data_IF_474838586144
#
_entry.id   IF_474838586144
#
_cell.length_a   1.000
_cell.length_b   1.000
_cell.length_c   1.000
_cell.angle_alpha   90.00
_cell.angle_beta   90.00
_cell.angle_gamma   90.00
#
_symmetry.space_group_name_H-M   'P 1'
#
loop_
_entity.id
_entity.type
_entity.pdbx_description
1 polymer ?
#
# COMPACT_ATOMS: atom_id res chain seq x y z
N UNK A 1 31.31 -6.27 6.29
CA UNK A 1 30.49 -5.48 7.01
C UNK A 1 31.14 -3.95 7.51
N UNK A 2 30.54 -3.26 6.49
CA UNK A 2 31.29 -1.81 7.38
C UNK A 2 30.73 -1.76 8.90
N UNK A 3 31.67 -0.80 9.30
CA UNK A 3 31.42 -0.12 10.53
C UNK A 3 30.10 0.33 10.88
N UNK A 4 29.65 1.10 9.60
CA UNK A 4 28.07 1.49 10.04
C UNK A 4 27.19 0.74 10.48
N UNK A 5 27.11 -0.74 9.24
CA UNK A 5 26.39 -1.65 9.37
C UNK A 5 26.56 -1.92 10.65
N UNK A 6 27.70 -2.34 11.37
CA UNK A 6 27.84 -3.32 12.70
C UNK A 6 27.36 -2.23 14.11
N UNK A 7 27.57 -0.87 13.84
CA UNK A 7 27.00 0.30 14.72
C UNK A 7 25.61 0.27 15.05
N UNK A 8 25.19 0.28 13.74
CA UNK A 8 23.41 0.11 13.68
C UNK A 8 23.08 -0.97 14.56
N UNK A 9 23.46 -2.34 14.02
CA UNK A 9 22.99 -3.80 14.57
C UNK A 9 23.52 -3.56 16.15
N UNK A 10 24.44 -3.36 16.73
CA UNK A 10 25.06 -3.32 18.10
C UNK A 10 24.55 -2.25 18.74
N UNK A 11 23.90 -1.04 18.05
CA UNK A 11 23.10 0.25 18.93
C UNK A 11 21.32 -0.36 18.99
N UNK A 12 20.80 -1.13 17.89
CA UNK A 12 19.20 -1.68 18.08
C UNK A 12 19.38 -2.80 18.95
N UNK A 13 20.71 -4.12 19.27
CA UNK A 13 20.66 -4.82 19.99
C UNK A 13 20.25 -4.10 21.55
N UNK A 14 22.00 -3.11 21.85
CA UNK A 14 21.12 -2.68 23.20
C UNK A 14 20.12 -1.68 23.57
N UNK A 15 19.57 -0.91 22.43
CA UNK A 15 18.53 0.02 23.20
C UNK A 15 16.93 -1.44 23.11
N UNK A 16 17.21 -2.60 22.39
CA UNK A 16 16.35 -3.87 22.62
C UNK A 16 16.39 -4.37 23.75
N UNK A 17 17.76 -4.69 24.78
CA UNK A 17 17.56 -4.82 25.83
C UNK A 17 17.69 -4.23 26.59
N UNK A 18 17.85 -2.66 26.41
CA UNK A 18 17.27 -1.87 27.75
C UNK A 18 15.69 -1.66 28.20
N UNK A 19 15.47 -1.77 26.68
CA UNK A 19 13.75 -1.96 26.36
C UNK A 19 13.30 -2.83 27.44
N UNK A 20 13.59 -4.10 27.27
CA UNK A 20 13.30 -5.43 27.78
C UNK A 20 13.40 -5.58 29.18
N UNK A 21 14.69 -4.94 29.48
CA UNK A 21 14.68 -4.55 31.31
C UNK A 21 13.58 -3.58 32.01
N UNK A 22 13.15 -2.44 31.31
CA UNK A 22 12.48 -1.45 31.43
C UNK A 22 11.32 -2.17 31.17
N UNK A 23 10.57 -2.97 30.34
CA UNK A 23 9.54 -3.92 30.48
C UNK A 23 9.35 -4.89 31.76
N UNK A 24 10.15 -5.50 31.63
CA UNK A 24 10.64 -6.18 33.06
C UNK A 24 10.27 -5.67 34.50
N UNK A 25 10.64 -4.68 34.97
CA UNK A 25 10.59 -3.50 36.19
C UNK A 25 9.37 -2.93 36.22
N UNK A 26 8.31 -2.71 35.13
CA UNK A 26 7.20 -2.40 34.91
C UNK A 26 6.26 -3.65 35.06
N UNK A 27 6.45 -5.19 35.04
CA UNK A 27 5.59 -6.13 35.49
C UNK A 27 6.51 -6.99 36.56
N UNK A 28 5.79 -7.29 37.68
CA UNK A 28 4.69 -6.54 38.04
C UNK A 28 4.61 -4.49 38.32
N UNK A 29 3.66 -3.71 38.37
CA UNK A 29 4.05 -2.24 38.10
C UNK A 29 4.76 -1.93 39.77
N UNK A 30 5.50 -1.06 39.86
CA UNK A 30 6.14 -0.68 41.43
C UNK A 30 5.34 0.09 41.97
N UNK A 31 5.24 0.24 43.31
CA UNK A 31 4.26 0.36 44.48
C UNK A 31 4.28 2.30 44.12
N UNK A 32 5.36 2.51 43.90
CA UNK A 32 5.49 3.98 43.82
C UNK A 32 5.26 4.37 42.43
N UNK A 33 4.47 6.01 42.63
CA UNK A 33 3.44 6.56 41.20
C UNK A 33 5.28 6.74 40.45
N UNK A 34 5.70 7.64 41.35
CA UNK A 34 6.97 8.81 40.59
C UNK A 34 7.88 7.61 40.08
N UNK A 35 8.30 6.72 40.28
CA UNK A 35 8.80 5.42 39.70
C UNK A 35 8.15 4.66 38.37
N UNK A 36 7.21 5.00 38.41
CA UNK A 36 6.53 4.26 37.39
C UNK A 36 5.86 4.87 36.20
N UNK A 37 6.20 6.44 36.32
CA UNK A 37 5.93 7.61 35.22
C UNK A 37 7.35 7.32 35.18
N UNK A 38 8.53 7.63 35.76
CA UNK A 38 10.16 7.57 35.34
C UNK A 38 10.11 6.48 34.07
N UNK A 39 10.05 5.07 34.47
CA UNK A 39 10.19 3.85 33.72
C UNK A 39 9.34 4.25 32.42
N UNK A 40 7.86 4.83 32.95
CA UNK A 40 7.17 5.10 31.51
C UNK A 40 7.52 5.82 30.46
N UNK A 41 8.43 7.16 31.26
CA UNK A 41 9.38 7.99 30.83
C UNK A 41 9.98 7.02 29.49
N UNK A 42 10.81 6.32 30.77
CA UNK A 42 11.98 6.10 29.71
C UNK A 42 11.84 4.58 28.43
N UNK A 43 10.66 4.23 29.01
CA UNK A 43 10.30 3.74 28.17
C UNK A 43 9.73 4.03 26.55
N UNK A 44 9.35 5.33 26.92
CA UNK A 44 9.12 6.42 25.53
C UNK A 44 10.11 6.76 24.59
N UNK A 45 11.33 7.08 25.43
CA UNK A 45 12.29 7.31 25.02
C UNK A 45 13.19 6.34 24.28
N UNK A 46 13.73 4.85 25.04
CA UNK A 46 13.75 3.89 23.91
C UNK A 46 13.15 3.36 22.63
N UNK A 47 11.85 3.60 22.63
CA UNK A 47 11.32 3.53 21.80
C UNK A 47 11.37 4.53 20.54
N UNK A 48 11.51 5.92 20.92
CA UNK A 48 11.73 6.96 20.06
C UNK A 48 13.05 6.75 19.70
N UNK A 49 14.10 6.72 20.17
CA UNK A 49 15.85 6.31 20.31
C UNK A 49 15.80 5.00 18.94
N UNK A 50 15.36 3.86 19.00
CA UNK A 50 14.77 2.36 18.43
C UNK A 50 14.23 3.35 17.07
N UNK A 51 13.19 3.90 16.69
CA UNK A 51 12.43 4.23 16.32
C UNK A 51 13.44 5.34 15.48
N UNK A 52 14.40 6.34 16.10
CA UNK A 52 14.94 7.14 15.18
C UNK A 52 16.22 6.31 14.53
N UNK A 53 16.99 5.65 15.07
CA UNK A 53 18.00 3.94 14.45
C UNK A 53 17.89 4.00 13.25
N UNK A 54 16.34 3.44 13.45
CA UNK A 54 15.54 2.89 12.49
C UNK A 54 15.43 3.38 10.81
N UNK A 55 14.83 5.04 11.64
CA UNK A 55 14.53 6.08 10.59
C UNK A 55 15.47 6.42 9.58
N UNK A 56 16.94 6.91 10.37
CA UNK A 56 18.15 7.43 9.75
C UNK A 56 19.01 6.21 9.25
N UNK A 57 19.01 5.20 9.63
CA UNK A 57 20.01 4.45 8.90
C UNK A 57 19.14 3.09 8.86
N UNK A 58 17.85 2.51 8.85
CA UNK A 58 16.89 1.06 8.62
C UNK A 58 17.07 1.42 7.04
N UNK A 59 16.84 0.12 6.12
CA UNK A 59 17.11 -0.02 5.00
C UNK A 59 16.09 0.54 4.01
N UNK A 60 16.32 1.59 3.38
CA UNK A 60 15.19 1.57 2.23
C UNK A 60 15.10 0.63 1.59
N UNK A 61 14.07 -0.55 0.97
CA UNK A 61 14.32 -1.05 0.31
C UNK A 61 14.76 -0.63 -1.10
N UNK A 62 16.10 -0.99 -1.38
CA UNK A 62 16.32 -1.04 -3.27
C UNK A 62 16.61 0.21 -4.23
N UNK A 63 17.86 1.32 -3.86
CA UNK A 63 17.77 2.08 -4.69
C UNK A 63 18.52 1.61 -5.61
N UNK A 64 19.48 0.51 -5.15
CA UNK A 64 20.99 -0.10 -5.48
C UNK A 64 20.83 -1.49 -6.38
N UNK A 65 19.78 -2.59 -5.50
CA UNK A 65 20.26 -3.47 -6.32
C UNK A 65 19.94 -4.47 -7.30
N UNK A 66 19.76 -3.32 -8.69
CA UNK A 66 20.00 -3.69 -9.74
C UNK A 66 21.24 -3.32 -10.62
N UNK A 67 21.79 -2.83 -10.08
CA UNK A 67 23.13 -2.09 -10.42
C UNK A 67 23.99 -4.06 -10.67
N UNK A 68 23.67 -5.16 -11.06
CA UNK A 68 24.40 -5.93 -11.35
C UNK A 68 25.52 -6.05 -11.99
N UNK A 69 26.77 -6.82 -11.37
CA UNK A 69 28.08 -6.90 -12.36
C UNK A 69 28.03 -7.46 -13.24
N UNK A 70 28.20 -6.93 -14.59
CA UNK A 70 28.47 -7.50 -16.00
C UNK A 70 29.02 -9.01 -15.19
N UNK A 71 28.46 -10.18 -15.32
CA UNK A 71 28.81 -11.56 -15.10
C UNK A 71 27.69 -12.51 -16.20
N UNK A 72 28.32 -13.47 -17.04
CA UNK A 72 27.61 -14.45 -17.74
C UNK A 72 26.60 -14.57 -16.95
N UNK A 73 24.83 -14.95 -17.49
CA UNK A 73 23.97 -15.13 -16.64
C UNK A 73 23.75 -16.56 -16.73
N UNK A 74 23.90 -17.41 -15.94
CA UNK A 74 23.65 -19.17 -15.96
C UNK A 74 21.84 -18.63 -14.99
N UNK A 75 21.27 -19.18 -16.31
CA UNK A 75 19.70 -19.53 -15.58
C UNK A 75 19.39 -20.48 -14.71
N UNK A 76 18.75 -19.79 -13.20
CA UNK A 76 18.48 -20.84 -12.66
C UNK A 76 16.26 -20.60 -12.83
N UNK A 77 15.94 -21.62 -12.82
CA UNK A 77 14.56 -22.15 -13.52
C UNK A 77 14.02 -21.69 -11.75
N UNK A 78 12.62 -21.84 -12.64
CA UNK A 78 11.99 -20.65 -11.40
C UNK A 78 10.43 -20.28 -12.71
N UNK A 79 9.83 -21.26 -12.94
CA UNK A 79 8.34 -21.64 -13.67
C UNK A 79 8.10 -20.08 -13.96
N UNK A 80 7.81 -19.30 -15.07
CA UNK A 80 6.45 -18.55 -15.25
C UNK A 80 5.76 -19.33 -15.56
N UNK A 81 4.38 -19.25 -14.40
CA UNK A 81 2.89 -19.40 -15.67
C UNK A 81 2.51 -18.92 -16.36
N UNK A 82 3.25 -19.19 -17.47
CA UNK A 82 2.57 -18.16 -18.92
C UNK A 82 1.35 -18.85 -19.05
N UNK A 83 0.42 -18.43 -18.71
CA UNK A 83 -0.65 -17.99 -18.83
C UNK A 83 -0.67 -17.89 -20.54
N UNK A 84 -1.37 -18.91 -21.63
CA UNK A 84 -0.92 -19.17 -23.20
C UNK A 84 -2.07 -17.59 -23.61
N UNK A 85 -1.82 -16.65 -23.93
CA UNK A 85 -2.80 -15.35 -24.15
C UNK A 85 -2.98 -15.64 -25.50
N UNK A 86 -3.61 -16.80 -25.72
CA UNK A 86 -4.36 -16.91 -27.12
C UNK A 86 -5.64 -16.02 -27.52
N UNK A 87 -5.04 -15.17 -28.10
CA UNK A 87 -6.15 -13.97 -28.61
C UNK A 87 -6.74 -14.95 -29.94
N UNK A 88 -7.92 -14.75 -30.50
CA UNK A 88 -8.88 -15.12 -31.48
C UNK A 88 -9.12 -14.55 -32.37
N UNK A 89 -8.62 -12.49 -32.36
CA UNK A 89 -8.50 -11.85 -33.63
C UNK A 89 -7.78 -10.83 -32.52
N UNK A 90 -6.94 -10.22 -33.77
CA UNK A 90 -6.12 -9.23 -33.38
C UNK A 90 -6.72 -7.40 -33.46
N UNK A 91 -8.23 -7.26 -32.59
CA UNK A 91 -9.01 -6.43 -32.41
C UNK A 91 -9.21 -5.96 -31.26
N UNK A 92 -9.35 -4.46 -30.76
CA UNK A 92 -10.01 -4.05 -29.08
C UNK A 92 -10.78 -4.65 -28.64
N UNK A 93 -11.92 -5.01 -29.42
CA UNK A 93 -13.15 -5.86 -28.93
C UNK A 93 -12.42 -7.53 -28.90
N UNK A 94 -12.25 -7.84 -29.52
CA UNK A 94 -11.21 -9.27 -28.53
C UNK A 94 -10.74 -9.07 -27.64
N UNK A 95 -10.23 -8.22 -27.33
CA UNK A 95 -8.66 -8.04 -26.29
C UNK A 95 -9.52 -7.63 -25.40
N UNK A 96 -10.72 -6.73 -25.38
CA UNK A 96 -11.94 -6.71 -23.71
C UNK A 96 -12.46 -7.92 -23.68
N UNK A 97 -13.11 -8.67 -24.78
CA UNK A 97 -13.58 -9.88 -24.32
C UNK A 97 -12.79 -11.00 -23.23
N UNK A 98 -11.42 -10.98 -23.76
CA UNK A 98 -10.72 -12.13 -23.71
C UNK A 98 -10.01 -11.09 -21.96
N UNK A 99 -10.23 -10.14 -21.73
CA UNK A 99 -9.95 -9.39 -20.27
C UNK A 99 -10.71 -9.59 -19.77
N UNK A 100 -12.42 -9.16 -20.26
CA UNK A 100 -13.34 -9.91 -19.69
C UNK A 100 -13.55 -11.20 -18.78
N UNK A 101 -13.49 -11.93 -19.75
CA UNK A 101 -13.53 -13.61 -19.53
C UNK A 101 -12.72 -13.98 -18.85
N UNK A 102 -11.60 -13.67 -18.56
CA UNK A 102 -10.57 -13.47 -17.52
C UNK A 102 -10.89 -13.15 -16.09
N UNK A 103 -11.29 -11.87 -16.06
CA UNK A 103 -12.18 -11.20 -14.77
C UNK A 103 -12.89 -11.95 -14.15
N UNK A 104 -14.27 -12.62 -15.26
CA UNK A 104 -15.03 -12.84 -14.64
C UNK A 104 -14.62 -14.13 -14.38
N UNK A 105 -14.07 -14.89 -14.83
CA UNK A 105 -13.60 -16.60 -14.18
C UNK A 105 -13.40 -16.36 -12.81
N UNK A 106 -11.65 -15.48 -12.70
CA UNK A 106 -11.29 -15.09 -11.10
C UNK A 106 -12.51 -14.30 -10.22
N UNK A 107 -13.55 -13.90 -10.48
CA UNK A 107 -14.50 -13.25 -9.87
C UNK A 107 -15.36 -14.51 -9.17
N UNK A 108 -15.80 -15.45 -10.32
CA UNK A 108 -16.64 -16.63 -10.02
C UNK A 108 -15.99 -17.83 -9.42
N UNK A 109 -14.39 -17.35 -9.52
CA UNK A 109 -13.89 -18.78 -8.64
C UNK A 109 -13.56 -18.28 -7.31
N UNK A 110 -14.43 -17.39 -6.39
CA UNK A 110 -14.32 -16.80 -5.14
C UNK A 110 -13.28 -15.86 -4.95
N UNK A 111 -13.87 -14.73 -4.53
CA UNK A 111 -12.82 -13.71 -4.54
C UNK A 111 -12.11 -13.73 -2.72
N UNK A 112 -10.48 -13.76 -2.42
CA UNK A 112 -10.14 -13.76 -1.51
C UNK A 112 -8.96 -12.73 -1.42
N UNK A 113 -9.10 -11.92 -0.05
CA UNK A 113 -8.49 -10.47 -0.03
C UNK A 113 -6.66 -10.96 0.39
N UNK A 114 -5.80 -10.75 -1.00
CA UNK A 114 -4.60 -10.83 -0.27
C UNK A 114 -3.55 -9.32 -0.24
N UNK A 115 -4.54 -8.60 -0.30
CA UNK A 115 -3.70 -6.76 -0.14
C UNK A 115 -3.56 -6.54 1.11
N UNK A 116 -3.01 -7.01 2.05
CA UNK A 116 -2.92 -6.62 3.04
C UNK A 116 -3.91 -5.54 3.87
N UNK A 117 -4.82 -5.07 3.37
CA UNK A 117 -5.88 -3.85 4.03
C UNK A 117 -6.58 -4.79 4.17
N UNK A 118 -8.10 -4.06 5.13
CA UNK A 118 -9.17 -4.31 5.26
C UNK A 118 -9.89 -3.35 3.77
N UNK A 119 -10.63 -3.97 3.39
CA UNK A 119 -11.49 -3.90 1.96
C UNK A 119 -13.33 -3.64 2.51
N UNK A 120 -13.46 -2.46 2.11
CA UNK A 120 -15.20 -2.80 2.29
C UNK A 120 -16.06 -3.55 1.53
N UNK A 121 -15.53 -3.89 0.61
CA UNK A 121 -16.75 -4.99 -0.26
C UNK A 121 -16.53 -6.07 0.80
N UNK A 122 -15.56 -6.36 1.44
CA UNK A 122 -15.50 -7.96 2.17
C UNK A 122 -16.50 -7.91 3.54
N UNK A 123 -17.21 -6.70 3.83
CA UNK A 123 -18.12 -6.39 4.70
C UNK A 123 -19.34 -7.23 4.04
N UNK A 124 -19.39 -7.12 2.91
CA UNK A 124 -20.75 -7.56 2.25
C UNK A 124 -20.73 -9.08 2.38
N UNK A 125 -22.13 -9.95 2.47
CA UNK A 125 -21.75 -11.42 1.97
C UNK A 125 -21.40 -11.52 0.24
N UNK A 126 -20.58 -12.58 0.65
CA UNK A 126 -19.89 -13.13 -0.53
C UNK A 126 -20.25 -13.11 -1.56
N UNK A 127 -21.83 -13.83 -1.72
CA UNK A 127 -22.44 -13.35 -2.94
C UNK A 127 -23.12 -11.52 -3.47
N UNK A 128 -23.18 -11.42 -2.21
CA UNK A 128 -23.58 -9.86 -2.71
C UNK A 128 -21.90 -8.82 -3.26
N UNK A 129 -20.90 -9.55 -2.47
CA UNK A 129 -19.59 -9.16 -3.32
C UNK A 129 -19.36 -9.41 -4.74
N UNK A 130 -19.57 -10.67 -5.11
CA UNK A 130 -19.57 -11.00 -6.08
C UNK A 130 -20.52 -10.23 -7.43
N UNK A 131 -22.06 -10.49 -7.30
CA UNK A 131 -22.94 -9.85 -7.46
C UNK A 131 -22.32 -8.37 -8.15
N UNK A 132 -22.28 -7.12 -7.17
CA UNK A 132 -21.24 -5.91 -7.73
C UNK A 132 -20.16 -5.54 -8.38
N UNK A 133 -19.31 -7.03 -8.06
CA UNK A 133 -18.37 -7.33 -9.10
C UNK A 133 -18.67 -7.17 -10.72
N UNK A 134 -19.54 -8.65 -10.62
CA UNK A 134 -20.14 -8.57 -11.79
C UNK A 134 -21.42 -8.26 -12.56
N UNK A 135 -22.06 -7.05 -11.81
CA UNK A 135 -22.55 -5.49 -12.07
C UNK A 135 -21.39 -4.67 -12.67
N UNK A 136 -20.40 -4.55 -11.92
CA UNK A 136 -19.88 -3.43 -12.63
C UNK A 136 -19.06 -3.81 -13.85
N UNK A 137 -18.34 -5.20 -14.15
CA UNK A 137 -18.24 -5.11 -15.37
C UNK A 137 -18.99 -5.38 -16.46
N UNK A 138 -20.43 -6.06 -16.06
CA UNK A 138 -21.04 -5.61 -17.16
C UNK A 138 -21.74 -4.91 -18.08
N UNK A 139 -21.40 -3.51 -16.55
CA UNK A 139 -21.79 -2.06 -17.09
C UNK A 139 -20.83 -1.36 -17.53
N UNK A 140 -19.54 -1.82 -17.16
CA UNK A 140 -18.65 -1.50 -18.05
C UNK A 140 -18.59 -1.89 -19.41
N UNK A 141 -19.10 -3.23 -19.79
CA UNK A 141 -18.97 -4.07 -21.14
C UNK A 141 -19.82 -2.57 -22.00
N UNK A 142 -21.14 -2.16 -20.92
CA UNK A 142 -21.95 -1.22 -21.43
C UNK A 142 -21.77 -0.28 -22.40
N UNK A 143 -20.73 0.14 -21.06
CA UNK A 143 -20.25 2.04 -21.66
C UNK A 143 -19.07 1.95 -22.53
N UNK A 144 -18.45 0.67 -22.75
CA UNK A 144 -17.42 0.18 -23.92
C UNK A 144 -17.99 0.33 -24.92
N UNK A 145 -19.04 -0.95 -25.20
CA UNK A 145 -20.12 -0.10 -26.47
C UNK A 145 -21.19 0.81 -26.92
N UNK A 146 -21.20 2.26 -25.82
CA UNK A 146 -21.72 3.21 -26.44
C UNK A 146 -20.70 4.31 -26.71
N UNK A 147 -19.39 3.92 -26.09
CA UNK A 147 -18.14 4.86 -26.65
C UNK A 147 -17.73 4.64 -27.69
N UNK A 148 -17.32 3.29 -28.45
CA UNK A 148 -17.25 2.82 -29.22
C UNK A 148 -18.26 3.49 -30.56
N UNK A 149 -19.36 3.60 -30.39
CA UNK A 149 -20.12 3.77 -31.31
C UNK A 149 -19.94 5.71 -31.58
N UNK A 150 -19.38 6.57 -30.61
CA UNK A 150 -18.68 8.01 -30.87
C UNK A 150 -17.89 8.53 -31.63
N UNK A 151 -16.97 7.59 -31.95
CA UNK A 151 -16.02 7.58 -32.60
C UNK A 151 -14.42 8.38 -32.54
N UNK A 152 -15.05 9.26 -31.43
CA UNK A 152 -13.56 10.74 -31.09
C UNK A 152 -13.27 10.36 -29.84
N UNK A 153 -11.67 9.84 -29.95
CA UNK A 153 -10.88 9.65 -28.84
C UNK A 153 -10.86 11.03 -27.35
N UNK A 154 -10.52 12.03 -27.79
CA UNK A 154 -10.50 13.12 -26.90
C UNK A 154 -11.91 13.50 -26.28
N UNK A 155 -13.06 12.80 -26.75
CA UNK A 155 -14.85 12.89 -26.36
C UNK A 155 -14.53 11.91 -25.14
N UNK A 156 -13.81 10.93 -25.27
CA UNK A 156 -14.03 9.40 -24.30
C UNK A 156 -14.10 9.94 -22.74
N UNK A 157 -13.09 10.98 -22.29
CA UNK A 157 -12.51 11.52 -21.27
C UNK A 157 -13.84 12.67 -20.80
N UNK A 158 -14.01 13.35 -21.03
CA UNK A 158 -15.26 13.88 -20.79
C UNK A 158 -16.63 13.52 -21.06
N UNK A 159 -16.97 12.30 -21.78
CA UNK A 159 -17.50 11.51 -21.74
C UNK A 159 -17.68 10.24 -20.50
N UNK A 160 -16.70 9.98 -20.01
CA UNK A 160 -16.08 8.96 -19.00
C UNK A 160 -16.79 9.95 -17.46
N UNK A 161 -17.03 10.87 -17.77
CA UNK A 161 -17.10 12.17 -16.08
C UNK A 161 -18.12 12.31 -15.76
N UNK A 162 -19.25 11.86 -17.42
CA UNK A 162 -20.58 12.10 -17.17
C UNK A 162 -21.24 10.13 -16.86
N UNK A 163 -20.54 9.18 -17.48
CA UNK A 163 -21.11 8.28 -17.58
C UNK A 163 -20.84 7.24 -16.15
N UNK A 164 -19.71 7.40 -15.48
CA UNK A 164 -19.15 6.75 -14.37
C UNK A 164 -20.12 6.84 -12.98
N UNK A 165 -20.75 7.91 -13.12
CA UNK A 165 -21.62 7.60 -11.75
C UNK A 165 -23.09 7.51 -12.13
N UNK A 166 -23.46 7.29 -13.74
CA UNK A 166 -24.48 6.34 -14.27
C UNK A 166 -24.22 4.87 -14.41
N UNK A 167 -22.56 4.87 -14.39
CA UNK A 167 -22.60 3.45 -14.69
C UNK A 167 -22.55 2.70 -12.74
N UNK A 168 -22.28 3.68 -11.48
CA UNK A 168 -22.16 3.38 -10.25
C UNK A 168 -23.70 2.91 -9.96
N UNK A 169 -24.58 3.96 -10.18
CA UNK A 169 -25.95 3.63 -9.94
C UNK A 169 -26.48 2.20 -10.76
N UNK A 170 -25.91 2.24 -11.95
CA UNK A 170 -26.64 0.38 -12.92
C UNK A 170 -26.68 -0.56 -11.94
N UNK A 171 -25.01 -0.53 -11.21
CA UNK A 171 -24.43 -1.50 -10.77
C UNK A 171 -24.76 -1.63 -9.72
N UNK A 172 -25.34 -0.54 -8.45
CA UNK A 172 -25.70 -0.76 -7.54
C UNK A 172 -27.16 -0.87 -7.63
N UNK A 173 -27.87 -0.53 -8.80
CA UNK A 173 -29.35 -1.34 -9.00
C UNK A 173 -29.90 -2.80 -9.08
N UNK A 174 -28.46 -2.99 -10.22
CA UNK A 174 -28.06 -4.50 -10.16
C UNK A 174 -27.87 -5.45 -9.02
N UNK A 175 -27.20 -4.94 -7.92
CA UNK A 175 -26.94 -5.80 -6.68
C UNK A 175 -28.15 -5.40 -5.88
N UNK A 176 -28.58 -4.61 -5.54
CA UNK A 176 -30.00 -4.56 -5.15
C UNK A 176 -30.70 -5.14 -5.65
N UNK A 177 -31.01 -5.09 -6.66
CA UNK A 177 -32.42 -5.69 -7.02
C UNK A 177 -33.22 -4.84 -7.29
N UNK A 178 -34.46 -4.77 -8.58
CA UNK A 178 -35.12 -3.17 -8.98
C UNK A 178 -36.65 -3.79 -8.26
N UNK A 179 -36.90 -4.73 -7.90
CA UNK A 179 -38.12 -5.06 -7.16
C UNK A 179 -38.10 -5.05 -5.69
N UNK A 180 -36.79 -5.48 -4.78
CA UNK A 180 -36.77 -5.80 -3.61
C UNK A 180 -37.37 -4.61 -2.25
N UNK A 181 -38.13 -5.23 -1.85
CA UNK A 181 -38.59 -4.17 -0.61
C UNK A 181 -38.09 -5.05 0.65
N UNK A 182 -37.53 -3.97 1.82
CA UNK A 182 -37.42 -4.76 2.96
C UNK A 182 -38.44 -3.45 3.76
N UNK A 183 -38.40 -3.61 5.57
CA UNK A 183 -38.87 -2.87 5.98
C UNK A 183 -37.90 -2.25 6.22
N UNK A 184 -38.64 -0.99 6.98
CA UNK A 184 -37.50 0.00 7.72
C UNK A 184 -38.77 0.99 8.42
N UNK A 185 -38.79 1.04 9.74
CA UNK A 185 -39.40 1.37 11.16
C UNK A 185 -40.79 0.87 10.68
N UNK A 186 -40.99 -0.07 10.08
CA UNK A 186 -41.99 -0.92 10.08
C UNK A 186 -42.74 -0.51 8.76
N UNK A 187 -42.20 0.00 7.36
CA UNK A 187 -42.98 0.51 6.64
C UNK A 187 -42.02 -0.50 5.47
N UNK A 188 -42.54 -0.79 3.92
CA UNK A 188 -41.74 -1.65 2.80
C UNK A 188 -40.94 -1.09 2.26
N UNK A 189 -40.11 -0.18 2.66
CA UNK A 189 -39.14 0.46 1.27
C UNK A 189 -38.55 -0.02 0.11
N UNK A 190 -38.35 0.39 -1.17
CA UNK A 190 -37.69 -0.15 -2.16
C UNK A 190 -35.88 -0.05 -1.67
N UNK A 191 -36.23 -1.21 -1.70
CA UNK A 191 -34.15 -0.78 -1.38
C UNK A 191 -33.59 -0.09 -2.31
N UNK A 192 -33.56 -0.42 -3.59
CA UNK A 192 -32.87 0.49 -4.60
C UNK A 192 -33.29 1.68 -4.97
N UNK A 193 -34.63 2.93 -4.35
CA UNK A 193 -34.64 4.04 -4.32
C UNK A 193 -34.04 4.58 -3.52
N UNK A 194 -33.78 3.70 -2.06
CA UNK A 194 -33.22 4.43 -0.48
C UNK A 194 -32.25 4.30 -0.37
N UNK A 195 -31.80 3.38 -1.34
CA UNK A 195 -30.06 3.04 -1.12
C UNK A 195 -29.27 4.59 -2.71
N UNK A 196 -29.72 4.62 -3.83
CA UNK A 196 -29.45 5.44 -4.60
C UNK A 196 -29.79 7.30 -3.93
N UNK A 197 -30.67 7.38 -3.24
CA UNK A 197 -31.02 8.54 -2.25
C UNK A 197 -29.97 9.18 -1.07
N UNK A 198 -29.29 7.61 -0.79
CA UNK A 198 -28.25 7.87 0.28
C UNK A 198 -27.12 7.73 0.03
N UNK A 199 -26.40 7.23 -1.19
CA UNK A 199 -25.72 6.65 -1.34
C UNK A 199 -25.01 7.88 -2.28
N UNK A 200 -23.50 8.79 -2.15
CA UNK A 200 -22.85 9.23 -2.68
C UNK A 200 -21.81 8.25 -3.85
N UNK A 201 -22.40 8.20 -4.83
CA UNK A 201 -21.97 7.34 -6.14
C UNK A 201 -21.08 8.62 -6.76
N UNK A 202 -21.08 9.29 -6.55
CA UNK A 202 -19.80 10.21 -7.10
C UNK A 202 -18.69 10.71 -6.77
N UNK A 203 -18.25 9.83 -5.69
CA UNK A 203 -17.11 9.38 -4.47
C UNK A 203 -15.90 9.70 -5.93
N UNK A 204 -14.86 10.48 -5.90
CA UNK A 204 -13.51 10.78 -6.31
C UNK A 204 -12.47 9.84 -5.51
N UNK A 205 -11.66 8.76 -6.04
CA UNK A 205 -10.72 8.30 -5.71
C UNK A 205 -9.48 8.41 -6.62
N UNK A 206 -8.09 8.88 -5.88
CA UNK A 206 -7.05 9.79 -6.62
C UNK A 206 -5.92 8.76 -6.99
N UNK A 207 -6.43 7.37 -6.69
CA UNK A 207 -5.47 6.31 -7.19
C UNK A 207 -6.26 5.58 -8.05
N UNK A 208 -7.70 5.56 -8.74
CA UNK A 208 -8.72 5.73 -10.12
C UNK A 208 -7.66 5.84 -11.35
N UNK A 209 -7.32 4.06 -12.23
CA UNK A 209 -6.52 4.75 -13.13
C UNK A 209 -7.49 5.88 -14.35
N UNK A 210 -6.05 6.33 -15.27
CA UNK A 210 -6.15 7.16 -16.16
C UNK A 210 -7.69 6.78 -17.16
N UNK A 211 -8.35 7.70 -17.50
CA UNK A 211 -9.38 7.30 -17.82
C UNK A 211 -9.36 6.83 -19.63
N UNK A 212 -8.43 7.77 -19.90
CA UNK A 212 -7.65 7.97 -21.29
C UNK A 212 -7.12 6.62 -21.41
N UNK A 213 -5.75 6.32 -20.32
CA UNK A 213 -4.76 5.30 -20.83
C UNK A 213 -5.65 4.19 -20.90
N UNK A 214 -6.70 3.96 -19.82
CA UNK A 214 -7.68 2.40 -19.79
C UNK A 214 -8.71 2.18 -20.56
N UNK A 215 -9.32 3.66 -21.36
CA UNK A 215 -10.78 3.36 -22.31
C UNK A 215 -10.17 3.28 -23.81
N UNK A 216 -9.31 3.75 -24.01
CA UNK A 216 -8.53 4.12 -25.90
C UNK A 216 -8.57 3.15 -26.00
N UNK A 217 -7.40 2.75 -25.71
CA UNK A 217 -7.35 1.36 -25.90
C UNK A 217 -8.12 -0.05 -26.19
N UNK A 218 -9.12 0.11 -25.68
CA UNK A 218 -10.18 -0.86 -25.85
C UNK A 218 -11.69 -0.54 -26.51
N UNK A 219 -11.51 0.87 -26.66
CA UNK A 219 -12.61 1.42 -27.39
C UNK A 219 -12.22 1.61 -28.70
N UNK A 220 -10.73 2.94 -29.19
CA UNK A 220 -10.04 2.94 -30.07
C UNK A 220 -9.52 2.48 -30.59
N UNK A 221 -9.03 1.02 -30.23
CA UNK A 221 -7.57 0.52 -30.88
C UNK A 221 -6.34 1.32 -30.54
N UNK A 222 -6.45 2.50 -29.82
CA UNK A 222 -5.46 3.29 -29.38
C UNK A 222 -3.80 2.08 -28.71
N UNK A 223 -2.49 2.43 -29.45
CA UNK A 223 -1.36 2.32 -28.20
C UNK A 223 -1.39 2.47 -27.44
N UNK A 224 -0.63 2.08 -26.38
CA UNK A 224 -0.30 2.14 -24.98
C UNK A 224 0.75 2.09 -24.57
N UNK A 225 1.39 3.55 -23.98
CA UNK A 225 2.78 3.20 -23.66
C UNK A 225 3.27 2.00 -22.35
N UNK A 226 3.85 1.53 -22.75
CA UNK A 226 4.27 0.26 -21.77
C UNK A 226 5.67 0.24 -21.37
N UNK A 227 6.01 0.42 -20.69
CA UNK A 227 7.55 0.75 -19.90
C UNK A 227 8.72 1.71 -21.07
N UNK A 228 7.93 2.40 -21.52
CA UNK A 228 8.00 3.20 -22.32
C UNK A 228 8.00 3.38 -24.19
N UNK A 229 7.86 2.34 -24.33
CA UNK A 229 7.33 1.39 -25.42
C UNK A 229 5.82 2.03 -25.67
N UNK A 230 5.44 1.92 -27.40
CA UNK A 230 4.35 2.33 -27.68
C UNK A 230 3.57 0.94 -28.25
N UNK A 231 2.89 0.21 -27.22
CA UNK A 231 2.52 -1.64 -27.84
C UNK A 231 0.57 -0.88 -28.05
N UNK A 232 0.61 -2.04 -29.03
CA UNK A 232 -0.75 -2.10 -29.85
C UNK A 232 -1.52 -2.94 -28.49
N UNK A 233 -2.93 -3.15 -28.33
CA UNK A 233 -3.99 -3.40 -27.19
C UNK A 233 -3.76 -4.98 -27.44
N UNK A 234 -3.02 -5.67 -28.54
CA UNK A 234 -3.28 -7.00 -28.81
C UNK A 234 -1.84 -7.50 -28.01
N UNK A 235 -0.49 -6.62 -27.79
CA UNK A 235 0.61 -7.24 -27.54
C UNK A 235 0.19 -8.10 -26.16
N UNK A 236 0.99 -9.30 -25.63
CA UNK A 236 0.61 -9.39 -24.16
C UNK A 236 1.05 -9.14 -23.42
N UNK A 237 2.35 -7.66 -23.28
CA UNK A 237 2.61 -6.73 -22.22
C UNK A 237 2.02 -5.75 -22.19
N UNK A 238 0.43 -5.35 -23.09
CA UNK A 238 -0.23 -4.28 -22.94
C UNK A 238 -1.74 -4.81 -22.53
N UNK A 239 -1.70 -5.80 -23.06
CA UNK A 239 -2.93 -6.83 -22.71
C UNK A 239 -3.12 -7.31 -20.92
N UNK A 240 -1.87 -7.74 -20.42
CA UNK A 240 -1.58 -7.61 -18.95
C UNK A 240 -1.88 -6.26 -17.72
N UNK A 241 -1.13 -5.32 -18.78
CA UNK A 241 -1.48 -3.47 -17.92
C UNK A 241 -2.68 -3.37 -18.12
N UNK A 242 -4.18 -3.96 -19.37
CA UNK A 242 -5.04 -3.78 -19.33
C UNK A 242 -5.67 -4.41 -18.09
N UNK A 243 -5.47 -5.71 -18.44
CA UNK A 243 -6.06 -6.44 -17.26
C UNK A 243 -5.96 -5.86 -16.05
N UNK A 244 -4.95 -5.54 -15.39
CA UNK A 244 -4.40 -4.42 -14.03
C UNK A 244 -5.07 -4.10 -13.84
N UNK A 245 -4.83 -2.93 -14.85
CA UNK A 245 -6.21 -0.87 -15.23
C UNK A 245 -7.54 -1.56 -14.72
N UNK A 246 -8.19 -2.34 -15.72
CA UNK A 246 -9.59 -3.15 -15.38
C UNK A 246 -9.97 -3.26 -14.45
N UNK A 247 -9.19 -4.21 -13.83
CA UNK A 247 -8.86 -4.99 -12.23
C UNK A 247 -9.03 -3.99 -11.85
N UNK A 248 -7.77 -2.62 -11.31
CA UNK A 248 -7.83 -1.75 -10.22
C UNK A 248 -8.85 -1.06 -10.56
N UNK A 249 -9.91 -0.57 -11.45
CA UNK A 249 -10.43 0.27 -11.28
C UNK A 249 -11.97 -0.54 -10.79
N UNK A 250 -12.08 -1.60 -11.05
CA UNK A 250 -13.57 -2.67 -10.39
C UNK A 250 -12.85 -2.55 -9.22
N UNK A 251 -12.00 -3.34 -8.73
CA UNK A 251 -12.27 -3.34 -7.30
C UNK A 251 -11.98 -1.72 -6.39
N UNK A 252 -11.37 -0.91 -6.72
CA UNK A 252 -11.55 0.57 -6.12
C UNK A 252 -13.16 1.08 -6.35
N UNK A 253 -13.78 0.88 -7.74
CA UNK A 253 -15.03 1.43 -7.64
C UNK A 253 -16.45 0.41 -6.63
N UNK A 254 -15.91 -0.87 -6.57
CA UNK A 254 -16.78 -1.70 -6.26
C UNK A 254 -16.33 -1.46 -4.29
N UNK A 255 -14.83 -1.17 -4.03
CA UNK A 255 -14.56 -0.48 -2.57
C UNK A 255 -15.48 0.86 -1.93
N UNK A 256 -15.52 1.62 -3.04
CA UNK A 256 -16.81 3.11 -3.19
C UNK A 256 -17.63 2.71 -2.64
N UNK A 257 -18.63 1.73 -3.53
CA UNK A 257 -20.09 1.19 -3.11
C UNK A 257 -20.10 0.53 -2.16
N UNK A 258 -19.21 0.09 -1.39
CA UNK A 258 -19.31 -0.98 -0.81
C UNK A 258 -18.99 -0.43 0.62
N UNK A 259 -18.39 1.09 0.80
CA UNK A 259 -18.76 2.10 1.71
C UNK A 259 -19.72 2.47 1.68
N UNK A 260 -20.47 3.28 1.06
CA UNK A 260 -21.62 3.51 0.74
C UNK A 260 -23.04 2.69 1.86
N UNK A 261 -22.58 1.66 0.75
CA UNK A 261 -23.40 0.43 1.37
C UNK A 261 -23.39 0.12 2.98
N UNK A 262 -22.48 -0.28 3.34
CA UNK A 262 -21.78 -0.12 5.07
C UNK A 262 -22.72 0.66 5.63
N UNK A 263 -22.61 2.04 5.32
CA UNK A 263 -22.80 2.95 5.87
C UNK A 263 -24.46 2.99 5.74
N UNK A 264 -25.24 2.66 4.80
CA UNK A 264 -26.26 2.79 4.57
C UNK A 264 -26.88 1.71 5.97
N UNK A 265 -26.10 0.49 5.55
CA UNK A 265 -26.66 -0.77 6.66
C UNK A 265 -26.56 -0.05 8.35
N UNK A 266 -25.82 0.98 8.47
CA UNK A 266 -25.75 1.59 9.72
C UNK A 266 -27.16 2.21 10.09
N UNK A 267 -28.26 3.05 9.20
CA UNK A 267 -29.05 4.09 9.18
C UNK A 267 -30.35 2.47 9.03
N UNK A 268 -30.24 1.63 8.27
CA UNK A 268 -31.46 0.96 8.05
C UNK A 268 -30.70 -0.61 8.54
N UNK A 269 -31.25 -0.99 9.68
CA UNK A 269 -31.12 -2.31 10.19
C UNK A 269 -31.31 -3.73 9.65
N UNK A 270 -32.14 -3.69 9.30
CA UNK A 270 -32.97 -4.77 8.35
C UNK A 270 -31.90 -5.21 7.36
N UNK A 271 -31.40 -3.73 6.35
CA UNK A 271 -30.59 -4.20 5.09
C UNK A 271 -29.65 -5.17 5.96
N UNK A 272 -29.41 -5.15 6.68
CA UNK A 272 -27.59 -5.75 6.82
C UNK A 272 -27.65 -7.14 6.67
N UNK A 273 -29.03 -8.05 7.14
CA UNK A 273 -29.32 -9.17 6.53
C UNK A 273 -29.39 -9.70 5.04
N UNK A 274 -29.86 -8.61 4.39
CA UNK A 274 -29.57 -8.91 3.22
C UNK A 274 -28.58 -8.39 2.06
N UNK A 275 -27.71 -7.36 2.91
CA UNK A 275 -26.28 -7.36 2.29
C UNK A 275 -25.41 -7.67 3.16
N UNK A 276 -25.00 -8.01 4.48
CA UNK A 276 -23.81 -8.64 5.18
C UNK A 276 -23.66 -9.76 5.29
N UNK A 277 -22.62 -10.02 5.80
CA UNK A 277 -22.41 -11.26 6.69
C UNK A 277 -22.51 -11.12 7.84
N UNK A 278 -23.10 -12.74 8.41
CA UNK A 278 -23.42 -12.87 9.40
C UNK A 278 -22.89 -11.96 10.81
N UNK A 279 -21.33 -11.81 10.89
CA UNK A 279 -20.44 -11.18 11.54
C UNK A 279 -21.28 -9.67 11.71
N UNK A 280 -21.79 -9.50 10.74
CA UNK A 280 -21.57 -7.53 10.66
C UNK A 280 -23.01 -7.64 10.99
N UNK A 281 -23.91 -8.10 11.25
CA UNK A 281 -25.61 -8.10 11.74
C UNK A 281 -25.41 -7.33 13.45
N UNK A 282 -24.36 -7.66 14.18
CA UNK A 282 -24.26 -6.81 15.49
C UNK A 282 -24.26 -5.42 14.94
N UNK A 283 -24.52 -4.14 15.13
CA UNK A 283 -24.21 -2.86 15.73
C UNK A 283 -22.96 -2.56 16.03
N UNK A 284 -22.55 -3.26 16.91
CA UNK A 284 -20.97 -3.05 17.42
C UNK A 284 -20.26 -3.23 16.21
N UNK A 285 -20.15 -4.43 15.94
CA UNK A 285 -19.17 -4.75 15.06
C UNK A 285 -19.58 -4.35 13.19
N UNK A 286 -20.24 -3.52 13.37
CA UNK A 286 -20.87 -3.02 12.21
C UNK A 286 -19.80 -1.41 12.22
N UNK A 287 -19.81 -0.68 13.53
CA UNK A 287 -19.55 0.56 14.27
C UNK A 287 -18.37 0.12 13.80
N UNK A 288 -17.64 -1.28 14.26
CA UNK A 288 -16.06 -1.48 14.35
C UNK A 288 -15.18 -1.44 13.07
N UNK A 289 -16.20 -2.23 12.58
CA UNK A 289 -15.56 -2.14 11.05
C UNK A 289 -15.60 -0.87 10.36
N UNK A 290 -16.70 -0.07 10.01
CA UNK A 290 -16.31 1.49 9.80
C UNK A 290 -15.48 1.98 10.06
N UNK A 291 -15.47 2.14 11.42
CA UNK A 291 -14.33 3.06 12.14
C UNK A 291 -12.84 2.64 11.82
N UNK A 292 -12.55 1.43 11.57
CA UNK A 292 -11.45 0.89 11.34
C UNK A 292 -11.12 0.56 9.85
N UNK A 293 -12.04 1.02 9.08
CA UNK A 293 -12.23 1.68 7.52
C UNK A 293 -11.85 2.73 7.17
N UNK A 294 -12.48 3.69 8.18
CA UNK A 294 -12.03 5.32 8.16
C UNK A 294 -10.61 5.57 8.43
N UNK A 295 -10.35 4.99 9.67
CA UNK A 295 -9.19 5.28 10.56
C UNK A 295 -8.08 4.50 8.95
N UNK A 296 -7.95 3.69 8.68
CA UNK A 296 -7.10 3.17 7.50
C UNK A 296 -7.32 3.90 6.56
N UNK A 297 -8.17 4.24 5.79
CA UNK A 297 -8.09 5.41 4.43
C UNK A 297 -7.94 6.78 4.92
N UNK A 298 -7.95 7.16 5.85
CA UNK A 298 -7.34 8.69 6.89
C UNK A 298 -5.84 8.52 6.42
N UNK A 299 -4.86 7.07 7.15
CA UNK A 299 -4.01 6.99 7.13
C UNK A 299 -3.30 6.41 6.05
N UNK A 300 -4.28 6.16 4.66
CA UNK A 300 -3.51 5.68 3.58
C UNK A 300 -3.43 7.52 2.69
N UNK A 301 -4.45 7.90 3.10
CA UNK A 301 -4.24 9.34 2.24
C UNK A 301 -3.03 10.50 3.19
N UNK A 302 -2.87 10.36 4.42
CA UNK A 302 -1.96 11.01 4.95
C UNK A 302 -0.62 10.76 5.11
N UNK A 303 -0.20 9.67 4.77
CA UNK A 303 0.91 8.91 5.10
C UNK A 303 1.16 8.31 3.90
N UNK A 304 0.61 6.87 3.22
CA UNK A 304 0.85 6.11 2.60
C UNK A 304 0.82 6.75 1.25
N UNK A 305 -0.33 7.18 0.74
CA UNK A 305 -0.17 8.56 -0.18
C UNK A 305 0.77 9.18 -0.74
N UNK A 306 1.50 9.89 -0.06
CA UNK A 306 3.03 11.05 -0.05
C UNK A 306 4.01 10.36 -0.22
N UNK A 307 4.03 9.30 0.89
CA UNK A 307 5.11 8.38 0.45
C UNK A 307 5.10 7.89 -0.51
N UNK A 308 4.07 7.55 -0.67
CA UNK A 308 4.24 6.62 -2.55
C UNK A 308 4.28 7.52 -3.84
N UNK A 309 3.80 8.46 -3.50
CA UNK A 309 3.86 10.09 -4.38
C UNK A 309 5.42 10.13 -4.84
N UNK A 310 5.84 10.00 -3.55
CA UNK A 310 7.45 10.82 -3.43
C UNK A 310 8.17 9.47 -4.03
N UNK A 311 7.93 8.58 -3.72
CA UNK A 311 8.88 7.28 -4.44
C UNK A 311 8.19 7.29 -5.68
N UNK A 312 7.11 7.96 -6.12
CA UNK A 312 7.15 7.51 -7.84
C UNK A 312 6.21 5.44 -7.92
N UNK A 313 5.64 5.62 -6.62
CA UNK A 313 5.01 4.18 -7.09
C UNK A 313 3.47 4.20 -6.85
N UNK A 314 2.59 3.58 -7.48
CA UNK A 314 1.49 3.66 -7.00
C UNK A 314 1.04 1.85 -7.17
N UNK A 315 -0.11 2.05 -6.28
CA UNK A 315 -0.58 0.23 -5.94
C UNK A 315 -2.09 0.22 -6.42
N UNK A 316 -1.49 -0.71 -7.46
CA UNK A 316 -2.69 -1.11 -7.98
C UNK A 316 -3.39 -2.75 -7.74
N UNK A 317 -4.94 -2.42 -7.80
CA UNK A 317 -5.58 -4.40 -7.69
C UNK A 317 -5.69 -5.08 -8.38
N UNK A 318 -5.04 -5.95 -8.52
CA UNK A 318 -5.29 -6.94 -9.76
C UNK A 318 -6.60 -8.62 -9.38
N UNK A 319 -7.01 -9.04 -10.04
CA UNK A 319 -7.35 -9.97 -9.70
C UNK A 319 -7.08 -11.50 -10.41
N UNK A 320 -6.44 -12.13 -9.58
CA UNK A 320 -5.87 -13.69 -9.97
C UNK A 320 -6.71 -14.52 -9.31
N UNK A 321 -7.02 -15.60 -10.52
CA UNK A 321 -7.29 -17.18 -9.98
C UNK A 321 -8.33 -16.97 -8.63
N UNK A 322 -9.10 -16.41 -8.32
CA UNK A 322 -9.99 -15.79 -7.04
C UNK A 322 -9.08 -15.22 -6.11
N UNK A 323 -8.02 -14.16 -6.59
CA UNK A 323 -7.69 -13.28 -5.32
C UNK A 323 -7.40 -12.04 -5.72
N UNK A 324 -7.87 -11.33 -4.73
CA UNK A 324 -7.44 -9.69 -5.19
C UNK A 324 -6.01 -9.35 -4.51
N UNK A 325 -4.99 -9.00 -4.94
CA UNK A 325 -3.55 -8.98 -4.87
C UNK A 325 -3.35 -7.62 -5.01
N UNK A 326 -2.15 -7.22 -4.74
CA UNK A 326 -1.53 -5.74 -4.47
C UNK A 326 -0.64 -5.86 -5.65
N UNK A 327 -0.33 -5.08 -6.67
CA UNK A 327 0.58 -4.47 -7.62
C UNK A 327 1.30 -3.23 -6.94
N UNK A 328 2.59 -3.19 -7.29
CA UNK A 328 3.43 -2.24 -6.89
C UNK A 328 4.03 -1.34 -8.56
N UNK A 329 3.23 -0.44 -9.02
CA UNK A 329 3.96 0.10 -10.24
C UNK A 329 4.67 1.24 -10.17
N UNK A 330 6.02 1.58 -10.55
CA UNK A 330 6.46 2.75 -10.85
C UNK A 330 6.36 3.35 -11.83
N UNK A 331 5.96 4.62 -11.27
CA UNK A 331 5.20 5.60 -12.34
C UNK A 331 5.66 6.89 -12.30
N UNK A 332 5.56 7.70 -13.52
CA UNK A 332 6.07 9.35 -13.03
C UNK A 332 5.02 10.25 -12.48
N UNK A 333 4.82 10.41 -11.43
CA UNK A 333 3.96 11.30 -10.41
C UNK A 333 3.85 12.75 -10.28
N UNK A 334 4.84 13.55 -10.45
CA UNK A 334 4.99 14.44 -10.64
C UNK A 334 3.95 15.46 -10.54
N UNK A 335 2.87 15.07 -11.48
CA UNK A 335 1.76 16.20 -10.97
C UNK A 335 0.88 16.20 -9.82
N UNK A 336 0.81 14.96 -9.69
CA UNK A 336 -0.13 14.34 -8.44
C UNK A 336 0.99 15.13 -6.89
N UNK A 337 2.28 14.79 -6.99
CA UNK A 337 2.83 15.11 -5.80
C UNK A 337 2.90 17.09 -5.64
N UNK A 338 2.48 17.56 -6.71
CA UNK A 338 2.53 18.95 -6.45
C UNK A 338 1.32 19.53 -6.37
N UNK A 339 -0.05 18.69 -6.50
CA UNK A 339 -0.59 18.79 -5.81
C UNK A 339 -1.17 18.06 -4.60
N UNK A 340 -0.31 18.01 -3.46
CA UNK A 340 -0.35 17.56 -2.61
C UNK A 340 -1.32 18.73 -0.94
N UNK A 341 -1.93 18.24 -0.75
CA UNK A 341 -3.14 19.07 0.41
C UNK A 341 -1.51 19.51 1.92
N UNK A 342 -1.80 20.15 2.66
CA UNK A 342 -0.80 20.90 3.38
C UNK A 342 0.07 19.87 4.24
N UNK A 343 -0.85 19.21 4.87
CA UNK A 343 -0.22 17.95 5.74
C UNK A 343 0.43 17.05 4.98
N UNK A 344 0.25 16.45 3.51
CA UNK A 344 0.41 15.50 3.13
C UNK A 344 1.84 16.05 2.91
N UNK A 345 2.13 16.97 2.79
CA UNK A 345 3.80 17.95 1.86
C UNK A 345 4.46 17.98 2.92
N UNK A 346 3.61 17.94 4.41
CA UNK A 346 4.99 17.88 5.60
C UNK A 346 5.30 16.67 5.80
N UNK A 347 4.65 15.38 5.24
CA UNK A 347 5.53 13.94 5.62
C UNK A 347 6.06 13.83 3.93
N UNK A 348 5.73 14.14 3.10
CA UNK A 348 6.52 14.75 2.04
C UNK A 348 7.97 15.52 2.26
N UNK A 349 8.44 16.73 2.38
CA UNK A 349 9.10 17.03 3.15
C UNK A 349 9.95 16.48 4.49
N UNK A 350 9.33 15.27 5.17
CA UNK A 350 9.81 14.67 5.88
C UNK A 350 11.39 13.55 5.64
N UNK A 351 10.23 13.10 4.88
CA UNK A 351 11.23 11.95 3.82
C UNK A 351 12.33 12.80 2.89
N UNK A 352 12.32 13.96 2.34
CA UNK A 352 13.12 14.80 1.79
C UNK A 352 14.02 14.98 2.97
N UNK A 353 13.81 15.97 4.12
CA UNK A 353 14.76 15.82 4.98
C UNK A 353 15.57 14.86 5.54
N UNK A 354 15.38 13.61 5.34
CA UNK A 354 15.41 12.12 5.55
C UNK A 354 16.58 12.03 5.12
N UNK A 355 16.56 12.47 3.70
CA UNK A 355 17.07 11.80 2.60
C UNK A 355 18.09 12.72 2.17
N UNK A 356 18.45 14.40 2.81
CA UNK A 356 19.38 15.57 2.97
C UNK A 356 20.42 15.16 3.86
N UNK A 357 19.26 15.14 4.79
CA UNK A 357 20.14 14.50 6.43
C UNK A 357 21.11 13.43 7.13
N UNK A 358 20.51 12.21 6.51
CA UNK A 358 20.98 10.81 6.20
C UNK A 358 22.29 10.69 6.54
N UNK A 359 22.93 11.30 5.28
CA UNK A 359 24.35 11.09 4.80
C UNK A 359 25.11 12.18 5.76
N UNK A 360 24.61 13.26 6.39
CA UNK A 360 25.77 14.01 7.53
C UNK A 360 25.61 13.42 8.15
N UNK A 361 24.43 13.16 8.98
CA UNK A 361 24.72 12.33 10.06
C UNK A 361 25.18 11.30 10.63
N UNK A 362 25.24 10.36 9.14
CA UNK A 362 25.99 9.47 8.95
C UNK A 362 27.74 9.72 9.26
N UNK A 363 27.80 10.71 8.59
CA UNK A 363 29.10 11.47 8.32
C UNK A 363 30.00 11.64 9.77
N UNK A 364 29.24 12.47 10.11
CA UNK A 364 29.69 13.02 11.25
C UNK A 364 29.46 11.60 12.75
N UNK A 365 28.82 10.59 12.61
CA UNK A 365 28.91 9.60 13.70
C UNK A 365 30.30 8.82 12.45
N UNK A 366 30.50 8.66 11.77
CA UNK A 366 32.11 7.96 11.20
C UNK A 366 33.00 9.17 11.81
N UNK A 367 32.64 10.33 11.93
CA UNK A 367 33.87 11.38 12.23
C UNK A 367 34.11 10.85 13.95
N UNK A 368 33.22 10.64 13.95
CA UNK A 368 33.49 10.38 15.95
C UNK A 368 34.09 9.31 16.47
N UNK A 369 33.56 8.49 15.89
CA UNK A 369 33.92 6.64 15.56
C UNK A 369 35.41 7.12 15.32
N UNK A 370 35.77 7.69 14.33
CA UNK A 370 37.27 7.82 13.94
C UNK A 370 38.26 8.05 15.03
N UNK A 371 37.75 9.37 15.83
CA UNK A 371 38.40 9.56 16.72
C UNK A 371 38.42 9.07 18.10
N UNK A 372 37.00 8.43 18.56
CA UNK A 372 37.64 7.39 19.36
C UNK A 372 37.98 6.82 19.29
N UNK A 373 38.48 5.76 17.84
CA UNK A 373 39.51 4.94 17.59
C UNK A 373 40.54 5.46 17.75
N UNK A 374 41.38 6.54 17.32
CA UNK A 374 42.44 7.24 17.57
C UNK A 374 42.46 7.42 18.98
N UNK A 375 41.74 7.96 19.96
CA UNK A 375 41.78 8.00 21.04
C UNK A 375 42.19 6.44 21.69
N UNK A 376 41.50 6.12 21.61
CA UNK A 376 41.86 4.41 22.01
C UNK A 376 43.08 3.70 22.04
N UNK A 377 43.11 3.79 20.97
CA UNK A 377 44.31 2.99 20.18
C UNK A 377 45.47 3.85 20.53
N UNK A 378 45.67 5.32 19.82
CA UNK A 378 47.03 6.08 19.85
C UNK A 378 47.33 6.51 21.60
N UNK A 379 46.38 7.24 22.11
CA UNK A 379 46.23 7.79 23.58
C UNK A 379 46.43 6.93 24.43
N UNK A 380 45.48 5.58 24.76
CA UNK A 380 45.36 4.42 25.77
C UNK A 380 46.11 3.66 25.44
N UNK A 381 46.68 3.13 24.32
CA UNK A 381 47.64 1.95 23.92
C UNK A 381 49.20 2.29 23.89
N UNK A 382 49.29 4.12 23.51
CA UNK A 382 50.51 4.70 23.95
C UNK A 382 50.60 4.71 25.53
N UNK A 383 49.74 4.98 26.39
CA UNK A 383 50.18 5.54 27.97
C UNK A 383 49.82 3.85 28.56
N UNK A 384 49.04 2.56 28.34
CA UNK A 384 49.48 1.63 28.56
C UNK A 384 50.88 1.39 28.06
N UNK A 385 51.06 1.33 27.07
CA UNK A 385 52.90 1.27 26.18
C UNK A 385 53.66 1.30 27.53
N UNK A 386 53.53 2.96 27.18
CA UNK A 386 54.51 3.75 28.53
C UNK A 386 54.51 3.30 29.63
N UNK A 387 53.88 2.75 30.47
CA UNK A 387 53.38 2.21 31.91
C UNK A 387 54.09 1.10 32.05
N UNK A 388 53.81 -0.15 30.66
CA UNK A 388 54.67 -1.26 31.03
C UNK A 388 55.88 -1.29 30.58
N UNK A 389 56.37 0.41 29.80
CA UNK A 389 58.01 0.34 29.64
C UNK A 389 59.06 0.78 30.70
N UNK A 390 57.54 1.41 31.82
CA UNK A 390 58.16 2.17 32.94
C UNK A 390 58.25 1.29 34.27
N UNK A 391 57.66 -0.26 34.48
CA UNK A 391 57.74 -0.75 35.05
C UNK A 391 58.85 -2.04 34.53
N UNK A 392 58.78 -2.11 33.44
CA UNK A 392 59.83 -3.11 32.67
C UNK A 392 61.50 -2.38 32.98
N UNK A 393 61.68 -1.18 32.99
CA UNK A 393 62.45 0.04 33.14
C UNK A 393 63.04 -0.34 35.05
N UNK A 394 61.80 -0.21 35.82
CA UNK A 394 61.84 -0.28 37.02
C UNK A 394 62.58 -2.04 37.82
N UNK A 395 62.14 -2.90 36.67
CA UNK A 395 62.77 -4.40 37.38
C UNK A 395 64.15 -4.94 36.51
N UNK A 396 64.64 -3.80 35.36
CA UNK A 396 66.02 -3.78 34.97
C UNK A 396 66.72 -3.26 36.24
N UNK A 397 66.56 -2.30 37.04
CA UNK A 397 66.87 -1.64 38.19
C UNK A 397 67.57 -2.31 39.23
N UNK A 398 66.65 -3.68 39.58
CA UNK A 398 66.94 -4.56 40.61
C UNK A 398 67.72 -5.46 40.48
N UNK A 399 68.33 -6.31 39.26
CA UNK A 399 69.15 -6.98 38.90
C UNK A 399 70.41 -6.27 38.86
N UNK A 400 70.87 -5.12 38.92
CA UNK A 400 72.21 -4.52 38.58
C UNK A 400 72.78 -4.18 40.13
N UNK A 401 72.78 -4.94 41.02
CA UNK A 401 73.61 -5.16 42.40
C UNK A 401 73.79 -6.13 43.28
N UNK A 402 74.49 -7.14 42.33
CA UNK A 402 75.43 -8.11 42.74
C UNK A 402 77.00 -7.88 43.00
#
# INVERSE_FOLDING_TARGET
>A
MGLGQWLLVSGLQQVSRDLQRVEALLNPPPEQPLLFLLLQGRRRELRFAKGLLLWLWGPLQMGLEHAEPLGPSVSSDGSPTTTAISLRERNAVAVWDAIRDRIDASVQAGLTNSTGRLLAIEGLHPDRRRELLLALLQQLDQVLQRLRSRQDATAIAQAWDSLQPELRQQALTALAGSYVQIPCDGELQPVVASLLNRADLTGADGELPDPTGMLAPLVADQPMLVNGLLLPADDPRAFLQLETLVSNWLVRTAELIGAELLDACGDWPELRRYLLRDPLLATRELDRLRNRLNTQLRWADWVERPIQLYESQRTLFQLRSGRIEPLLLTEPRDKELNQLGWWQRQVALLLEARDALAPQVQALVRRIGDLAVILLTQVLGRAIGLVGRGIAQGMGRSFGRG
#
